data_IF_419543230485
#
_entry.id   IF_419543230485
#
_cell.length_a   1.000
_cell.length_b   1.000
_cell.length_c   1.000
_cell.angle_alpha   90.00
_cell.angle_beta   90.00
_cell.angle_gamma   90.00
#
_symmetry.space_group_name_H-M   'P 1'
#
loop_
_entity.id
_entity.type
_entity.pdbx_description
1 polymer ?
#
# COMPACT_ATOMS: atom_id res chain seq x y z
N UNK A 1 16.51 -24.63 35.40
CA UNK A 1 15.70 -23.28 34.95
C UNK A 1 15.87 -22.88 33.81
N UNK A 2 17.47 -22.72 32.91
CA UNK A 2 17.40 -21.97 31.75
C UNK A 2 16.93 -22.70 30.50
N UNK A 3 16.73 -23.92 30.37
CA UNK A 3 16.16 -24.30 29.40
C UNK A 3 14.44 -24.51 28.52
N UNK A 4 13.79 -23.96 29.87
CA UNK A 4 12.42 -23.47 29.18
C UNK A 4 12.71 -22.24 28.52
N UNK A 5 13.28 -21.40 29.35
CA UNK A 5 13.71 -20.23 28.64
C UNK A 5 14.05 -19.90 26.74
N UNK A 6 14.96 -20.88 26.83
CA UNK A 6 15.73 -20.73 25.25
C UNK A 6 14.66 -21.56 24.79
N UNK A 7 13.92 -22.38 24.79
CA UNK A 7 12.49 -23.17 24.73
C UNK A 7 11.75 -22.07 24.05
N UNK A 8 11.11 -21.32 24.74
CA UNK A 8 10.02 -20.62 24.73
C UNK A 8 10.55 -19.29 23.53
N UNK A 9 11.86 -19.03 23.65
CA UNK A 9 12.27 -17.50 22.87
C UNK A 9 12.52 -18.19 21.53
N UNK A 10 12.78 -19.58 21.39
CA UNK A 10 12.46 -20.81 19.81
C UNK A 10 11.56 -20.77 19.34
N UNK A 11 10.55 -20.61 20.07
CA UNK A 11 8.87 -21.02 19.45
C UNK A 11 8.43 -19.13 19.24
N UNK A 12 8.97 -18.32 19.98
CA UNK A 12 8.23 -17.14 19.93
C UNK A 12 9.06 -16.44 18.18
N UNK A 13 10.03 -16.89 17.40
CA UNK A 13 11.22 -16.53 16.65
C UNK A 13 10.46 -17.35 15.71
N UNK A 14 9.93 -18.87 15.61
CA UNK A 14 9.45 -18.80 14.79
C UNK A 14 7.74 -18.43 14.65
N UNK A 15 7.35 -18.59 15.21
CA UNK A 15 5.93 -17.68 15.02
C UNK A 15 6.35 -16.48 14.60
N UNK A 16 7.09 -15.63 15.07
CA UNK A 16 7.11 -14.19 14.25
C UNK A 16 7.79 -14.28 12.60
N UNK A 17 8.80 -15.59 12.62
CA UNK A 17 8.95 -16.14 11.30
C UNK A 17 7.73 -15.75 10.75
N UNK A 18 7.17 -17.11 10.69
CA UNK A 18 5.75 -17.54 9.99
C UNK A 18 5.02 -15.99 9.50
N UNK A 19 4.78 -15.26 10.79
CA UNK A 19 3.96 -14.06 10.67
C UNK A 19 4.40 -12.61 9.69
N UNK A 20 5.86 -12.94 9.65
CA UNK A 20 6.40 -11.92 8.46
C UNK A 20 6.34 -13.07 7.04
N UNK A 21 6.54 -14.18 6.72
CA UNK A 21 6.49 -14.90 5.71
C UNK A 21 5.35 -14.61 4.86
N UNK A 22 4.04 -14.63 6.01
CA UNK A 22 2.68 -14.46 5.65
C UNK A 22 2.44 -13.26 5.11
N UNK A 23 2.84 -12.18 5.79
CA UNK A 23 2.85 -10.92 5.53
C UNK A 23 3.52 -10.77 4.40
N UNK A 24 4.85 -11.00 4.12
CA UNK A 24 5.39 -10.56 2.78
C UNK A 24 4.86 -11.52 1.33
N UNK A 25 4.41 -12.46 1.55
CA UNK A 25 3.50 -13.64 0.55
C UNK A 25 3.11 -12.28 -0.51
N UNK A 26 2.34 -11.48 -0.04
CA UNK A 26 1.10 -10.45 -1.20
C UNK A 26 2.25 -9.82 -1.77
N UNK A 27 3.40 -9.13 -1.19
CA UNK A 27 4.48 -8.18 -1.78
C UNK A 27 5.51 -9.30 -2.97
N UNK A 28 5.81 -10.10 -2.30
CA UNK A 28 6.74 -10.93 -2.79
C UNK A 28 5.80 -11.72 -4.05
N UNK A 29 4.28 -11.92 -3.97
CA UNK A 29 4.13 -12.41 -5.14
C UNK A 29 3.63 -10.90 -6.09
N UNK A 30 3.06 -9.90 -6.04
CA UNK A 30 3.27 -8.69 -6.31
C UNK A 30 4.72 -8.46 -7.52
N UNK A 31 5.78 -8.46 -6.37
CA UNK A 31 7.02 -8.26 -7.35
C UNK A 31 7.22 -9.30 -8.31
N UNK A 32 6.98 -10.64 -8.10
CA UNK A 32 7.04 -11.97 -9.17
C UNK A 32 6.11 -11.87 -10.37
N UNK A 33 4.85 -11.45 -10.23
CA UNK A 33 3.60 -10.66 -11.04
C UNK A 33 4.63 -9.53 -11.99
N UNK A 34 4.97 -8.89 -11.39
CA UNK A 34 5.58 -7.43 -11.96
C UNK A 34 6.37 -7.94 -13.11
N UNK A 35 7.49 -8.86 -13.26
CA UNK A 35 8.33 -9.74 -14.26
C UNK A 35 7.41 -10.71 -15.10
N UNK A 36 6.37 -10.88 -15.07
CA UNK A 36 5.47 -12.05 -16.00
C UNK A 36 5.27 -11.34 -17.23
N UNK A 37 5.32 -11.66 -18.36
CA UNK A 37 5.07 -11.22 -19.50
C UNK A 37 3.25 -11.04 -19.95
N UNK A 38 3.00 -10.06 -20.75
CA UNK A 38 1.95 -9.76 -20.83
C UNK A 38 0.97 -11.25 -21.67
N UNK A 39 1.62 -12.12 -22.22
CA UNK A 39 0.45 -13.21 -22.83
C UNK A 39 0.78 -14.32 -21.35
N UNK A 40 1.44 -14.47 -20.56
CA UNK A 40 1.44 -15.39 -19.58
C UNK A 40 0.47 -14.77 -18.07
N UNK A 41 0.07 -13.54 -18.55
CA UNK A 41 -0.52 -13.04 -17.47
C UNK A 41 -2.30 -12.94 -18.14
N UNK A 42 -2.29 -13.00 -19.54
CA UNK A 42 -3.73 -13.25 -20.14
C UNK A 42 -3.79 -14.78 -20.10
N UNK A 43 -3.01 -15.46 -20.30
CA UNK A 43 -3.42 -16.97 -19.96
C UNK A 43 -3.69 -17.50 -18.56
N UNK A 44 -2.80 -16.70 -17.51
CA UNK A 44 -3.64 -17.45 -16.33
C UNK A 44 -4.80 -16.39 -15.67
N UNK A 45 -4.60 -14.80 -15.93
CA UNK A 45 -5.22 -14.54 -15.29
C UNK A 45 -6.49 -13.66 -16.38
N UNK A 46 -6.84 -14.32 -17.30
CA UNK A 46 -7.16 -13.87 -18.28
C UNK A 46 -8.84 -14.04 -18.12
N UNK A 47 -9.62 -14.99 -16.64
CA UNK A 47 -10.62 -15.16 -16.39
C UNK A 47 -11.17 -13.68 -15.54
N UNK A 48 -10.24 -12.79 -15.13
CA UNK A 48 -11.00 -11.98 -14.35
C UNK A 48 -11.54 -11.15 -15.20
N UNK A 49 -10.42 -10.20 -16.22
CA UNK A 49 -10.44 -9.53 -17.26
C UNK A 49 -11.97 -9.84 -17.95
N UNK A 50 -12.43 -10.95 -18.28
CA UNK A 50 -13.69 -10.69 -19.19
C UNK A 50 -14.42 -10.30 -18.29
N UNK A 51 -14.72 -10.56 -16.80
CA UNK A 51 -16.01 -10.29 -15.97
C UNK A 51 -15.95 -8.79 -16.07
N UNK A 52 -15.21 -7.67 -15.81
CA UNK A 52 -14.83 -6.47 -15.45
C UNK A 52 -15.28 -5.69 -17.17
N UNK A 53 -15.02 -5.99 -18.35
CA UNK A 53 -15.61 -5.45 -19.49
C UNK A 53 -16.48 -6.41 -20.48
N UNK A 54 -17.68 -6.18 -20.66
CA UNK A 54 -18.65 -7.19 -21.51
C UNK A 54 -18.25 -6.68 -22.96
N UNK A 55 -17.52 -7.13 -23.85
CA UNK A 55 -16.84 -7.06 -25.08
C UNK A 55 -16.26 -8.27 -25.20
N UNK A 56 -16.79 -9.37 -26.19
CA UNK A 56 -16.18 -10.70 -26.61
C UNK A 56 -15.29 -10.45 -27.60
N UNK A 57 -14.17 -10.60 -26.73
CA UNK A 57 -12.56 -11.39 -27.84
C UNK A 57 -12.22 -12.55 -27.77
N UNK A 58 -12.52 -13.38 -28.04
CA UNK A 58 -12.06 -14.59 -28.12
C UNK A 58 -10.54 -14.89 -28.07
N UNK A 59 -9.60 -15.25 -26.92
CA UNK A 59 -8.86 -15.60 -27.01
C UNK A 59 -8.17 -16.59 -25.42
N UNK A 60 -8.00 -17.78 -26.10
CA UNK A 60 -7.33 -19.32 -25.08
C UNK A 60 -7.47 -19.09 -23.37
N UNK A 61 -8.70 -19.29 -22.82
CA UNK A 61 -9.44 -18.65 -21.62
C UNK A 61 -8.09 -20.73 -21.02
N UNK A 62 -7.72 -20.58 -20.02
CA UNK A 62 -7.22 -21.35 -19.02
C UNK A 62 -8.50 -21.69 -17.87
N UNK A 63 -9.04 -22.49 -17.10
CA UNK A 63 -10.25 -22.65 -16.88
C UNK A 63 -9.47 -23.03 -15.14
N UNK A 64 -8.37 -22.69 -15.17
CA UNK A 64 -7.72 -22.78 -13.79
C UNK A 64 -6.68 -21.53 -13.04
N UNK A 65 -7.12 -21.05 -12.03
CA UNK A 65 -5.97 -20.00 -11.82
C UNK A 65 -4.51 -20.69 -11.05
N UNK A 66 -3.91 -20.78 -12.06
CA UNK A 66 -2.45 -20.88 -11.58
C UNK A 66 -1.62 -20.03 -11.31
N UNK A 67 -1.89 -19.94 -9.98
CA UNK A 67 -0.96 -19.23 -8.90
C UNK A 67 0.43 -19.51 -9.32
N UNK A 68 1.74 -18.99 -9.96
CA UNK A 68 2.19 -19.39 -10.62
C UNK A 68 3.78 -18.59 -9.64
N UNK A 69 4.17 -19.12 -8.56
CA UNK A 69 4.94 -18.02 -7.73
C UNK A 69 6.44 -17.98 -8.30
N UNK A 70 6.27 -18.36 -9.63
CA UNK A 70 8.15 -18.18 -10.35
C UNK A 70 7.38 -18.30 -11.91
N UNK A 71 7.96 -16.81 -12.59
CA UNK A 71 7.49 -16.63 -14.30
C UNK A 71 8.32 -18.23 -15.05
N UNK A 72 7.68 -18.61 -15.98
CA UNK A 72 8.70 -19.01 -17.13
C UNK A 72 9.07 -18.14 -17.96
N UNK A 73 8.97 -16.75 -18.29
CA UNK A 73 9.77 -15.98 -18.82
C UNK A 73 9.47 -14.21 -18.22
N UNK A 74 10.72 -14.09 -17.41
CA UNK A 74 10.81 -13.03 -16.74
C UNK A 74 11.07 -12.10 -18.32
N UNK A 75 10.13 -10.89 -18.08
CA UNK A 75 9.78 -9.91 -19.18
C UNK A 75 10.45 -7.99 -18.13
N UNK A 76 10.92 -7.52 -19.24
CA UNK A 76 11.68 -6.05 -18.10
C UNK A 76 10.71 -5.03 -18.77
N UNK A 77 9.85 -5.67 -20.32
CA UNK A 77 8.87 -4.92 -20.94
C UNK A 77 8.11 -4.08 -20.33
N UNK A 78 7.65 -3.95 -19.36
CA UNK A 78 6.67 -3.20 -18.82
C UNK A 78 7.29 -2.49 -17.65
N UNK A 79 8.18 -2.61 -17.30
CA UNK A 79 8.67 -1.50 -16.43
C UNK A 79 9.76 -0.86 -17.40
N UNK A 80 9.90 -0.95 -18.74
CA UNK A 80 10.16 0.14 -20.00
C UNK A 80 9.03 0.67 -20.64
N UNK A 81 8.07 -0.17 -20.81
CA UNK A 81 6.85 0.68 -20.91
C UNK A 81 6.08 1.33 -20.36
N UNK A 82 6.58 1.31 -18.89
CA UNK A 82 5.96 2.37 -17.70
C UNK A 82 6.61 3.57 -17.80
N UNK A 83 7.99 3.67 -17.50
CA UNK A 83 9.23 4.16 -17.69
C UNK A 83 9.46 5.02 -19.18
N UNK A 84 9.41 4.60 -20.11
CA UNK A 84 9.67 5.00 -21.52
C UNK A 84 8.56 5.39 -22.60
N UNK A 85 7.87 4.88 -22.41
CA UNK A 85 6.69 4.51 -24.03
C UNK A 85 5.27 4.89 -22.97
N UNK A 86 4.87 4.91 -21.68
CA UNK A 86 3.85 5.79 -21.30
C UNK A 86 4.56 7.44 -20.65
N UNK A 87 4.36 8.22 -21.12
CA UNK A 87 4.70 9.86 -20.45
C UNK A 87 3.37 10.14 -19.08
N UNK A 88 2.12 9.61 -19.12
CA UNK A 88 1.50 9.50 -18.65
C UNK A 88 1.53 9.51 -16.48
N UNK A 89 2.15 7.83 -17.27
CA UNK A 89 2.85 7.63 -15.58
C UNK A 89 3.51 8.40 -14.85
N UNK A 90 4.48 8.68 -15.83
CA UNK A 90 5.68 9.50 -15.06
C UNK A 90 5.25 11.01 -14.50
N UNK A 91 4.74 11.73 -15.39
CA UNK A 91 3.70 12.96 -15.42
C UNK A 91 2.60 12.81 -13.70
N UNK A 92 2.09 11.37 -13.78
CA UNK A 92 0.71 11.15 -12.38
C UNK A 92 2.28 11.03 -11.31
N UNK A 93 2.71 10.22 -11.67
CA UNK A 93 4.12 10.05 -10.17
C UNK A 93 4.77 11.41 -9.77
N UNK A 94 5.10 12.51 -10.99
CA UNK A 94 5.72 13.91 -10.16
C UNK A 94 4.48 14.38 -9.53
N UNK A 95 3.41 14.61 -10.42
CA UNK A 95 2.67 15.17 -9.87
C UNK A 95 2.08 14.36 -8.23
N UNK A 96 2.18 13.61 -7.95
CA UNK A 96 1.81 13.02 -6.46
C UNK A 96 2.96 13.62 -5.36
N UNK A 97 4.41 13.46 -5.99
CA UNK A 97 5.50 14.18 -5.69
C UNK A 97 5.65 15.32 -5.26
N UNK A 98 5.18 16.34 -6.02
CA UNK A 98 5.12 17.77 -5.76
C UNK A 98 3.68 17.76 -5.02
N UNK A 99 3.21 17.27 -4.84
CA UNK A 99 1.87 17.63 -3.96
C UNK A 99 2.20 17.05 -2.49
N UNK A 100 2.84 15.80 -2.36
CA UNK A 100 3.11 15.33 -0.92
C UNK A 100 4.32 15.69 -0.32
N UNK A 101 5.65 15.91 -0.60
CA UNK A 101 6.78 16.87 -0.32
C UNK A 101 6.04 17.87 0.16
N UNK A 102 5.28 19.39 -0.19
CA UNK A 102 4.87 20.23 0.61
C UNK A 102 3.67 19.89 1.98
N UNK A 103 3.32 18.84 1.60
CA UNK A 103 2.02 18.59 2.80
C UNK A 103 2.86 18.19 3.82
N UNK A 104 3.91 17.08 3.42
CA UNK A 104 4.96 16.53 4.39
C UNK A 104 5.58 17.41 5.37
N UNK A 105 5.89 18.53 4.59
CA UNK A 105 6.90 19.48 5.11
C UNK A 105 6.47 20.29 6.20
N UNK A 106 4.77 21.15 5.56
CA UNK A 106 3.84 21.50 6.42
C UNK A 106 3.37 20.48 7.60
N UNK A 107 3.15 19.79 7.67
CA UNK A 107 2.66 18.93 8.66
C UNK A 107 4.03 18.77 9.51
N UNK A 108 4.82 18.55 9.11
CA UNK A 108 6.20 17.93 10.00
C UNK A 108 6.22 19.62 11.06
N UNK A 109 6.46 20.71 10.21
CA UNK A 109 6.78 22.12 10.83
C UNK A 109 5.57 22.21 11.77
N UNK A 110 4.55 22.27 11.59
CA UNK A 110 3.49 22.52 12.54
C UNK A 110 3.12 21.44 13.35
N UNK A 111 3.35 20.13 13.08
CA UNK A 111 3.39 19.45 14.25
C UNK A 111 4.61 19.03 15.43
N UNK A 112 5.62 19.57 15.11
CA UNK A 112 6.77 20.61 15.56
C UNK A 112 6.53 21.65 17.03
N UNK A 113 5.55 22.74 16.01
CA UNK A 113 5.70 23.71 17.15
C UNK A 113 4.52 23.43 18.03
N UNK A 114 3.45 22.37 17.26
CA UNK A 114 2.12 22.51 18.48
C UNK A 114 2.57 21.64 19.12
N UNK A 115 3.86 20.15 19.24
CA UNK A 115 4.37 19.72 20.29
C UNK A 115 4.93 20.61 21.28
N UNK A 116 6.04 21.40 20.45
CA UNK A 116 6.98 22.71 21.16
C UNK A 116 5.52 23.28 22.64
N UNK A 117 4.65 23.81 21.88
CA UNK A 117 3.39 24.23 22.78
C UNK A 117 2.99 23.60 23.88
N UNK A 118 2.99 22.15 23.34
CA UNK A 118 2.05 21.47 24.47
C UNK A 118 2.98 20.71 25.53
N UNK A 119 4.28 20.68 25.05
CA UNK A 119 5.21 20.69 26.43
C UNK A 119 5.39 21.74 27.01
N UNK A 120 5.34 23.16 26.79
CA UNK A 120 5.85 23.91 27.67
C UNK A 120 4.66 24.54 28.88
N UNK A 121 3.43 24.26 28.12
CA UNK A 121 2.31 24.81 28.82
C UNK A 121 1.94 23.61 29.68
N UNK A 122 1.46 24.19 30.60
CA UNK A 122 1.25 23.19 31.79
C UNK A 122 -0.43 23.90 32.42
N UNK A 123 -1.68 23.85 31.92
CA UNK A 123 -2.85 24.38 32.12
C UNK A 123 -4.27 23.23 31.66
N UNK A 124 -5.36 24.04 32.14
CA UNK A 124 -6.70 23.07 31.84
C UNK A 124 -6.77 23.14 30.09
N UNK A 125 -6.22 24.56 29.85
CA UNK A 125 -6.70 24.91 28.51
C UNK A 125 -5.81 23.43 27.36
N UNK A 126 -4.78 23.35 27.79
CA UNK A 126 -3.95 22.31 26.95
C UNK A 126 -4.70 20.83 27.13
N UNK A 127 -5.92 20.46 28.05
CA UNK A 127 -5.97 19.25 28.47
C UNK A 127 -7.53 19.29 27.33
N UNK A 128 -8.20 20.55 27.63
CA UNK A 128 -9.42 21.25 26.58
C UNK A 128 -8.92 21.13 24.81
N UNK A 129 -8.00 21.63 24.59
CA UNK A 129 -7.17 21.54 23.09
C UNK A 129 -6.62 19.86 22.89
N UNK A 130 -5.96 19.57 23.72
CA UNK A 130 -5.85 17.81 23.09
C UNK A 130 -7.07 16.99 22.96
N UNK A 131 -8.18 17.33 23.74
CA UNK A 131 -9.15 16.19 24.54
C UNK A 131 -10.06 16.28 22.51
N UNK A 132 -9.83 17.92 22.17
CA UNK A 132 -10.85 18.16 20.81
C UNK A 132 -9.81 17.69 19.63
N UNK A 133 -8.41 17.65 19.89
CA UNK A 133 -7.44 17.36 18.82
C UNK A 133 -7.70 15.42 18.75
N UNK A 134 -7.96 14.86 19.76
CA UNK A 134 -8.19 13.48 19.81
C UNK A 134 -9.47 12.95 19.27
N UNK A 135 -10.69 13.92 19.64
CA UNK A 135 -12.07 13.65 18.65
C UNK A 135 -11.21 13.73 16.82
N UNK A 136 -10.96 14.77 16.97
CA UNK A 136 -10.67 15.50 15.46
C UNK A 136 -10.08 13.46 14.53
N UNK A 137 -9.21 12.79 15.55
CA UNK A 137 -8.53 12.18 14.73
C UNK A 137 -8.68 10.62 14.58
N UNK A 138 -9.84 10.76 15.72
CA UNK A 138 -10.98 9.70 15.79
C UNK A 138 -11.96 9.83 14.33
N UNK A 139 -11.97 11.00 14.20
CA UNK A 139 -13.37 11.26 12.90
C UNK A 139 -12.71 10.07 11.90
N UNK A 140 -13.50 9.42 11.38
CA UNK A 140 -13.58 8.63 10.05
C UNK A 140 -13.39 9.30 9.14
N UNK A 141 -12.43 8.51 8.47
CA UNK A 141 -12.35 9.42 7.26
C UNK A 141 -13.40 9.45 6.17
N UNK A 142 -13.82 8.75 6.08
CA UNK A 142 -15.32 8.58 5.46
C UNK A 142 -16.47 9.92 5.34
N UNK A 143 -16.05 10.53 6.64
CA UNK A 143 -17.68 11.86 6.79
C UNK A 143 -16.22 13.34 6.31
N UNK A 144 -15.21 13.37 6.18
CA UNK A 144 -14.61 13.86 5.44
C UNK A 144 -14.42 13.90 4.03
N UNK A 145 -14.30 12.86 3.43
CA UNK A 145 -14.70 12.40 1.89
C UNK A 145 -16.08 12.86 1.39
N UNK A 146 -17.03 12.56 1.75
CA UNK A 146 -18.31 12.94 1.51
C UNK A 146 -18.27 14.50 0.77
N UNK A 147 -17.93 15.95 1.49
CA UNK A 147 -17.96 17.13 0.79
C UNK A 147 -16.85 17.63 -0.44
N UNK A 148 -15.94 16.73 0.01
CA UNK A 148 -14.79 17.02 -1.23
C UNK A 148 -15.15 16.23 -2.33
N UNK A 149 -16.00 15.14 -2.64
CA UNK A 149 -16.71 14.21 -3.37
C UNK A 149 -17.74 15.01 -4.39
N UNK A 150 -18.48 16.21 -3.21
CA UNK A 150 -19.45 16.66 -3.57
C UNK A 150 -19.09 18.36 -4.61
N UNK A 151 -18.11 18.70 -4.11
CA UNK A 151 -17.17 20.02 -4.84
C UNK A 151 -16.65 19.71 -6.06
N UNK A 152 -16.30 18.62 -6.36
CA UNK A 152 -15.77 18.24 -7.53
C UNK A 152 -16.91 18.28 -8.83
#
# INVERSE_FOLDING_TARGET
MRKKKYFSRTVIFIICAVLAVIFLLPTLLTITNSFMTQTEITANYGVIFQNASGSGGKTYVSEKVNLKFIPDKVSLEQYITVLLKSPDYLLKFWNSVILVVPIVVFQVAIASIAAYGFTRWRGKVRAAIFFFYVILMLMPYQVTLVPNYLVS
#
